data_IF_246901884452
#
_entry.id   IF_246901884452
#
_cell.length_a   1.000
_cell.length_b   1.000
_cell.length_c   1.000
_cell.angle_alpha   90.00
_cell.angle_beta   90.00
_cell.angle_gamma   90.00
#
_symmetry.space_group_name_H-M   'P 1'
#
loop_
_entity.id
_entity.type
_entity.pdbx_description
1 polymer ?
#
# COMPACT_ATOMS: atom_id res chain seq x y z
N UNK A 1 7.35 -0.85 5.26
CA UNK A 1 7.79 -0.07 4.65
C UNK A 1 8.78 -0.85 3.46
N UNK A 2 8.87 -0.01 2.22
CA UNK A 2 9.60 -0.48 1.21
C UNK A 2 11.08 0.77 0.99
N UNK A 3 11.95 0.28 0.56
CA UNK A 3 13.07 0.67 -0.05
C UNK A 3 12.73 2.08 -0.95
N UNK A 4 13.21 2.86 -1.04
CA UNK A 4 13.46 3.84 -2.48
C UNK A 4 13.36 3.85 -3.52
N UNK A 5 14.20 2.68 -4.14
CA UNK A 5 14.42 1.98 -5.26
C UNK A 5 12.76 1.49 -5.45
N UNK A 6 12.43 0.83 -4.91
CA UNK A 6 10.75 0.44 -5.03
C UNK A 6 10.03 1.50 -5.98
N UNK A 7 10.21 2.26 -5.31
CA UNK A 7 9.23 3.87 -5.67
C UNK A 7 9.70 3.91 -7.04
N UNK A 8 11.13 4.32 -6.84
CA UNK A 8 11.65 4.73 -8.26
C UNK A 8 11.12 4.17 -9.30
N UNK A 9 11.60 2.29 -9.27
CA UNK A 9 11.13 1.73 -10.26
C UNK A 9 9.91 1.39 -10.44
N UNK A 10 8.62 2.02 -9.67
CA UNK A 10 7.68 2.30 -10.18
C UNK A 10 7.08 2.80 -11.08
N UNK A 11 7.77 4.76 -10.55
CA UNK A 11 7.58 5.27 -11.26
C UNK A 11 8.23 5.74 -12.48
N UNK A 12 9.69 4.81 -12.66
CA UNK A 12 10.17 4.83 -14.28
C UNK A 12 9.58 3.89 -15.13
N UNK A 13 8.83 2.93 -14.12
CA UNK A 13 7.75 1.86 -15.31
C UNK A 13 6.28 2.83 -15.83
N UNK A 14 5.90 3.57 -15.00
CA UNK A 14 4.81 4.40 -15.35
C UNK A 14 5.18 5.56 -16.62
N UNK A 15 6.74 6.51 -16.50
CA UNK A 15 7.05 6.81 -17.21
C UNK A 15 7.26 6.30 -18.94
N UNK A 16 7.46 4.76 -19.24
CA UNK A 16 7.40 4.20 -20.02
C UNK A 16 6.57 4.12 -20.57
N UNK A 17 5.56 3.37 -19.38
CA UNK A 17 4.05 2.74 -19.91
C UNK A 17 3.13 3.80 -19.05
N UNK A 18 2.48 4.46 -19.69
CA UNK A 18 1.76 5.44 -18.90
C UNK A 18 0.36 4.62 -18.46
N UNK A 19 0.16 4.74 -17.38
CA UNK A 19 -1.18 4.30 -16.59
C UNK A 19 -1.74 5.22 -15.58
N UNK A 20 -3.06 5.75 -15.20
CA UNK A 20 -3.68 6.12 -14.52
C UNK A 20 -3.29 5.98 -13.20
N UNK A 21 -2.99 5.21 -13.14
CA UNK A 21 -2.43 4.92 -11.09
C UNK A 21 -1.91 3.37 -11.08
N UNK A 22 -0.92 3.37 -10.54
CA UNK A 22 -0.61 2.13 -10.42
C UNK A 22 0.06 2.09 -8.50
N UNK A 23 -0.68 1.45 -8.28
CA UNK A 23 -0.80 0.49 -6.94
C UNK A 23 0.40 0.08 -6.28
N UNK A 24 1.21 0.33 -5.44
CA UNK A 24 2.82 -0.40 -4.86
C UNK A 24 2.58 -0.88 -3.46
N UNK A 25 2.55 -2.31 -3.39
CA UNK A 25 2.02 -2.68 -2.29
C UNK A 25 1.30 -2.96 -1.77
N UNK A 26 0.91 -4.68 -1.30
CA UNK A 26 -0.16 -5.40 -0.88
C UNK A 26 -1.23 -4.69 0.27
N UNK A 27 -0.66 -3.79 0.71
CA UNK A 27 -0.84 -3.00 2.22
C UNK A 27 -2.07 -1.72 1.27
N UNK A 28 -1.49 -1.11 0.50
CA UNK A 28 -1.83 0.43 -0.57
C UNK A 28 -3.40 -0.94 -0.78
N UNK A 29 -3.01 -1.62 -1.65
CA UNK A 29 -4.13 -2.54 -2.10
C UNK A 29 -5.65 -3.11 -1.25
N UNK A 30 -4.89 -3.19 -0.13
CA UNK A 30 -5.70 -4.02 1.28
C UNK A 30 -6.69 -2.82 1.82
N UNK A 31 -5.99 -1.54 1.68
CA UNK A 31 -6.44 0.00 2.16
C UNK A 31 -7.31 0.29 0.85
N UNK A 32 -7.41 0.28 -0.04
CA UNK A 32 -8.37 1.52 -1.30
C UNK A 32 -9.37 -0.03 -0.98
N UNK A 33 -9.26 -1.25 -0.89
CA UNK A 33 -10.44 -2.03 -1.29
C UNK A 33 -11.20 -2.18 0.21
N UNK A 34 -10.37 -2.08 1.35
CA UNK A 34 -11.25 -1.99 2.82
C UNK A 34 -11.75 -0.63 2.93
N UNK A 35 -11.68 0.56 2.62
CA UNK A 35 -12.03 1.70 2.21
C UNK A 35 -13.40 1.58 1.23
N UNK A 36 -13.29 1.09 0.37
CA UNK A 36 -14.44 0.99 -0.51
C UNK A 36 -15.47 0.12 0.23
N UNK A 37 -15.37 -1.45 1.23
CA UNK A 37 -16.28 -1.62 1.75
C UNK A 37 -16.33 -1.33 3.34
N UNK A 38 -15.60 -1.19 3.59
CA UNK A 38 -16.10 -0.89 5.16
C UNK A 38 -15.04 0.23 5.86
N UNK A 39 -15.47 1.71 5.06
CA UNK A 39 -14.35 2.65 5.88
C UNK A 39 -15.11 3.31 6.94
N UNK A 40 -16.16 2.79 7.95
CA UNK A 40 -16.70 3.93 9.08
C UNK A 40 -15.16 2.67 9.98
N UNK A 41 -14.94 1.18 9.48
CA UNK A 41 -14.53 0.42 10.41
C UNK A 41 -12.69 0.91 10.51
N UNK A 42 -12.33 0.79 9.00
CA UNK A 42 -11.21 1.72 8.84
C UNK A 42 -10.71 2.76 9.32
N UNK A 43 -11.58 3.64 9.03
CA UNK A 43 -11.74 5.49 9.75
C UNK A 43 -11.28 5.16 11.82
N UNK A 44 -12.10 4.26 12.05
CA UNK A 44 -12.18 3.40 13.64
C UNK A 44 -10.06 3.05 13.86
N UNK A 45 -9.94 1.75 12.88
CA UNK A 45 -8.85 1.49 13.14
C UNK A 45 -7.76 2.23 12.74
N UNK A 46 -7.36 3.09 11.98
CA UNK A 46 -6.82 4.18 11.69
C UNK A 46 -6.44 5.50 12.98
N UNK A 47 -7.49 6.13 13.60
CA UNK A 47 -7.18 6.77 14.71
C UNK A 47 -6.55 5.98 15.65
N UNK A 48 -6.93 4.61 15.87
CA UNK A 48 -5.93 3.88 16.92
C UNK A 48 -4.70 3.61 16.44
N UNK A 49 -4.62 2.98 14.98
CA UNK A 49 -3.24 2.91 14.62
C UNK A 49 -1.56 3.79 14.24
N UNK A 50 -2.67 5.16 13.83
CA UNK A 50 -2.26 5.91 13.84
C UNK A 50 -1.19 6.58 14.42
N UNK A 51 -1.87 6.85 15.86
CA UNK A 51 -1.18 7.26 16.86
C UNK A 51 0.04 6.40 17.62
N UNK A 52 -0.44 5.03 17.44
CA UNK A 52 0.50 4.70 17.87
C UNK A 52 1.31 3.89 16.91
N UNK A 53 1.36 4.36 15.70
CA UNK A 53 2.53 4.22 14.67
C UNK A 53 3.46 5.59 14.71
N UNK A 54 2.85 6.70 15.26
CA UNK A 54 3.78 7.73 15.49
C UNK A 54 4.58 8.48 16.30
N UNK A 55 4.06 7.63 17.50
CA UNK A 55 4.51 7.67 19.08
C UNK A 55 5.55 6.31 18.97
N UNK A 56 6.60 7.16 19.44
CA UNK A 56 7.99 6.20 20.45
C UNK A 56 8.34 6.62 21.67
N UNK A 57 7.97 5.39 22.61
CA UNK A 57 8.26 5.44 24.16
C UNK A 57 9.86 6.26 24.01
N UNK A 58 10.72 6.07 23.49
CA UNK A 58 11.85 6.77 22.98
C UNK A 58 12.16 8.49 22.93
N UNK A 59 12.57 9.03 24.15
CA UNK A 59 12.69 10.44 24.34
C UNK A 59 13.60 10.88 23.32
N UNK A 60 13.62 11.98 22.55
CA UNK A 60 14.32 12.64 21.96
C UNK A 60 15.69 13.01 22.78
N UNK A 61 16.74 13.04 22.56
CA UNK A 61 18.15 13.62 22.88
C UNK A 61 17.92 15.10 22.93
N UNK A 62 18.81 15.30 24.51
CA UNK A 62 18.28 17.09 24.25
C UNK A 62 19.24 18.04 23.72
N UNK A 63 20.23 17.24 22.97
CA UNK A 63 21.30 17.77 21.91
C UNK A 63 21.11 17.36 20.48
N UNK A 64 19.85 16.56 19.87
CA UNK A 64 19.52 16.49 19.22
C UNK A 64 19.51 17.79 17.95
N UNK A 65 20.64 17.99 16.97
CA UNK A 65 20.61 18.92 16.28
C UNK A 65 19.20 19.16 14.66
N UNK A 66 18.58 19.96 15.39
CA UNK A 66 17.88 20.07 14.30
C UNK A 66 18.15 20.64 13.21
N UNK A 67 17.13 21.13 11.76
CA UNK A 67 17.22 21.68 10.49
C UNK A 67 16.51 22.98 10.55
N UNK A 68 16.38 23.46 11.69
CA UNK A 68 15.23 24.91 11.02
C UNK A 68 16.23 25.86 10.92
N UNK A 69 17.57 26.12 11.68
CA UNK A 69 18.35 27.06 11.03
C UNK A 69 19.45 26.75 10.32
N UNK A 70 19.72 25.71 9.90
CA UNK A 70 20.71 25.00 8.87
C UNK A 70 20.84 23.62 9.02
N UNK A 71 21.14 23.46 7.52
CA UNK A 71 21.11 21.96 7.06
C UNK A 71 22.02 20.94 7.60
N UNK A 72 21.16 19.80 7.79
CA UNK A 72 22.26 18.29 8.10
C UNK A 72 22.98 17.80 6.98
N UNK A 73 23.58 18.24 6.45
CA UNK A 73 24.52 17.72 5.53
C UNK A 73 24.76 16.43 5.38
N UNK A 74 25.23 16.03 6.70
CA UNK A 74 25.65 14.22 6.65
C UNK A 74 24.49 13.10 6.27
N UNK A 75 23.32 14.14 6.15
CA UNK A 75 21.68 12.80 6.24
C UNK A 75 21.55 12.45 4.81
N UNK A 76 22.50 13.35 4.17
CA UNK A 76 22.01 13.37 2.01
C UNK A 76 22.48 11.76 1.89
N UNK A 77 21.49 10.86 2.23
CA UNK A 77 21.67 9.30 2.03
C UNK A 77 20.67 9.12 1.41
N UNK A 78 20.62 7.77 0.46
CA UNK A 78 19.45 7.06 0.39
C UNK A 78 18.66 6.23 0.58
N UNK A 79 19.44 5.54 1.50
CA UNK A 79 19.31 4.68 2.62
C UNK A 79 19.79 5.28 4.01
N UNK A 80 18.76 5.46 5.03
CA UNK A 80 18.82 5.49 6.10
C UNK A 80 18.49 4.65 7.30
N UNK A 81 18.15 4.76 8.64
CA UNK A 81 17.64 4.38 9.63
C UNK A 81 17.06 2.81 9.76
N UNK A 82 16.16 3.25 8.61
CA UNK A 82 14.76 2.17 8.40
C UNK A 82 15.20 0.96 7.54
N UNK A 83 16.64 1.12 6.83
CA UNK A 83 16.97 0.19 5.91
C UNK A 83 16.96 -0.85 5.99
N UNK A 84 17.08 -1.60 7.12
CA UNK A 84 16.82 -3.11 7.64
C UNK A 84 15.50 -3.42 7.50
N UNK A 85 14.81 -2.79 7.96
CA UNK A 85 13.28 -2.61 7.97
C UNK A 85 12.12 -2.89 7.04
N UNK A 86 12.77 -2.01 5.91
CA UNK A 86 12.63 -1.82 4.12
C UNK A 86 12.38 -3.19 3.66
N UNK A 87 11.35 -3.80 2.60
CA UNK A 87 11.22 -4.03 1.86
C UNK A 87 12.07 -4.04 0.47
N UNK A 88 12.89 -4.74 -0.19
CA UNK A 88 13.34 -4.65 -1.56
C UNK A 88 12.61 -4.59 -2.50
N UNK A 89 11.58 -5.29 -2.36
CA UNK A 89 10.14 -5.42 -3.86
C UNK A 89 8.87 -5.51 -3.16
N UNK A 90 8.30 -5.02 -3.72
CA UNK A 90 6.67 -4.74 -4.15
C UNK A 90 5.91 -5.38 -5.02
N UNK A 91 5.18 -5.96 -4.66
CA UNK A 91 4.00 -6.21 -5.84
C UNK A 91 3.09 -4.80 -6.33
N UNK A 92 3.09 -4.27 -7.65
CA UNK A 92 2.51 -3.15 -7.94
C UNK A 92 0.90 -3.99 -8.96
N UNK A 93 0.11 -3.01 -8.72
CA UNK A 93 -1.41 -3.42 -9.68
C UNK A 93 -1.48 -2.10 -10.22
N UNK A 94 -2.11 -1.98 -11.45
CA UNK A 94 -2.21 -1.21 -11.88
C UNK A 94 -4.33 -0.81 -11.68
N UNK A 95 -4.65 0.34 -11.26
CA UNK A 95 -6.27 0.47 -11.41
C UNK A 95 -6.64 -0.28 -12.15
N UNK A 96 -6.65 -0.18 -13.58
CA UNK A 96 -7.37 -1.16 -14.36
C UNK A 96 -7.88 -2.06 -13.71
N UNK A 97 -6.80 -3.13 -13.07
CA UNK A 97 -6.65 -4.29 -12.57
C UNK A 97 -7.71 -5.23 -12.19
N UNK A 98 -8.11 -4.26 -10.92
CA UNK A 98 -9.16 -5.03 -9.59
C UNK A 98 -10.96 -4.68 -10.15
N UNK A 99 -11.19 -3.46 -11.62
CA UNK A 99 -12.66 -4.02 -12.34
C UNK A 99 -12.12 -5.36 -12.91
N UNK A 100 -11.48 -5.81 -13.75
CA UNK A 100 -10.74 -6.73 -14.45
C UNK A 100 -11.01 -8.18 -13.51
N UNK A 101 -10.27 -8.20 -12.43
CA UNK A 101 -10.43 -9.67 -11.70
C UNK A 101 -11.73 -9.80 -10.74
N UNK A 102 -12.38 -8.19 -10.28
CA UNK A 102 -14.21 -8.47 -10.42
C UNK A 102 -14.65 -8.87 -11.04
N UNK A 103 -14.79 -8.59 -12.23
CA UNK A 103 -15.58 -9.21 -13.27
C UNK A 103 -15.65 -10.55 -13.40
N UNK A 104 -14.18 -10.90 -13.33
CA UNK A 104 -13.77 -12.49 -13.26
C UNK A 104 -14.56 -13.44 -12.49
N UNK A 105 -14.50 -12.67 -11.18
CA UNK A 105 -14.86 -13.32 -10.20
C UNK A 105 -16.23 -13.61 -10.03
N UNK A 106 -16.97 -12.69 -10.27
CA UNK A 106 -18.12 -12.26 -10.55
C UNK A 106 -18.83 -13.24 -11.13
N UNK A 107 -17.80 -13.58 -12.52
CA UNK A 107 -18.54 -14.25 -14.15
C UNK A 107 -18.29 -15.87 -13.38
N UNK A 108 -17.08 -16.05 -12.57
CA UNK A 108 -16.81 -17.78 -12.27
C UNK A 108 -18.23 -18.26 -10.80
N UNK A 109 -18.30 -16.74 -10.04
CA UNK A 109 -19.42 -17.53 -9.23
C UNK A 109 -20.64 -17.72 -9.58
N UNK A 110 -21.03 -16.80 -10.59
CA UNK A 110 -22.28 -16.75 -11.17
C UNK A 110 -22.68 -18.49 -12.06
N UNK A 111 -21.88 -18.30 -12.54
CA UNK A 111 -21.81 -20.19 -13.03
C UNK A 111 -21.33 -21.18 -12.40
N UNK A 112 -20.66 -21.12 -11.52
CA UNK A 112 -20.81 -22.16 -10.20
C UNK A 112 -22.27 -22.00 -9.53
N UNK A 113 -22.59 -21.57 -9.44
CA UNK A 113 -24.02 -21.14 -8.48
C UNK A 113 -25.31 -21.66 -9.62
N UNK A 114 -25.40 -21.31 -10.94
CA UNK A 114 -25.74 -21.41 -11.83
C UNK A 114 -25.64 -23.12 -12.56
N UNK A 115 -24.45 -23.76 -12.08
CA UNK A 115 -24.86 -25.28 -12.22
C UNK A 115 -24.85 -25.85 -11.16
N UNK A 116 -24.72 -25.20 -9.95
CA UNK A 116 -25.31 -26.11 -8.75
C UNK A 116 -27.04 -26.02 -8.74
N UNK A 117 -27.31 -24.71 -9.34
CA UNK A 117 -29.05 -25.03 -9.23
C UNK A 117 -29.76 -26.04 -10.11
N UNK A 118 -29.32 -25.63 -11.18
CA UNK A 118 -29.25 -26.21 -12.78
C UNK A 118 -28.90 -28.59 -11.92
N UNK A 119 -27.90 -28.57 -11.34
CA UNK A 119 -27.77 -29.63 -10.61
C UNK A 119 -29.02 -30.07 -10.02
N UNK A 120 -29.28 -29.41 -9.12
CA UNK A 120 -30.96 -29.86 -8.32
C UNK A 120 -32.22 -30.17 -8.90
N UNK A 121 -32.17 -29.54 -10.49
CA UNK A 121 -33.70 -29.65 -10.93
C UNK A 121 -33.54 -31.23 -11.84
N UNK A 122 -32.39 -32.35 -11.68
CA UNK A 122 -32.29 -33.29 -12.05
C UNK A 122 -32.14 -34.61 -10.96
#
# INVERSE_FOLDING_TARGET
MFQPEVAASAIFKVAQKPVRELWVGSSTVQSIVGQFFFPGFLDRLMVKKAWEGQMTDTLNADDRQDYLDQPVNDLHKIHGHFTDEAKERATSVTSGMPGKVLLGSLAVTGAIVARLLLSRRR
#
